data_IF_361854184559
#
_entry.id   IF_361854184559
#
_cell.length_a   1.000
_cell.length_b   1.000
_cell.length_c   1.000
_cell.angle_alpha   90.00
_cell.angle_beta   90.00
_cell.angle_gamma   90.00
#
_symmetry.space_group_name_H-M   'P 1'
#
loop_
_entity.id
_entity.type
_entity.pdbx_description
1 polymer ?
#
# COMPACT_ATOMS: atom_id res chain seq x y z
N UNK A 1 30.08 -23.33 21.90
CA UNK A 1 28.47 -24.03 21.99
C UNK A 1 27.90 -22.35 21.18
N UNK A 2 27.55 -22.82 20.16
CA UNK A 2 27.29 -21.74 19.09
C UNK A 2 25.29 -22.16 19.95
N UNK A 3 24.99 -20.47 19.68
CA UNK A 3 23.64 -20.50 19.40
C UNK A 3 22.78 -20.99 18.49
N UNK A 4 21.88 -22.24 19.35
CA UNK A 4 20.57 -22.16 17.87
C UNK A 4 19.86 -20.94 17.67
N UNK A 5 20.01 -20.47 16.07
CA UNK A 5 19.40 -19.46 15.49
C UNK A 5 17.96 -20.48 14.86
N UNK A 6 17.10 -19.73 15.85
CA UNK A 6 15.82 -20.85 15.17
C UNK A 6 15.98 -20.14 14.05
N UNK A 7 15.52 -21.60 13.07
CA UNK A 7 15.22 -21.11 11.46
C UNK A 7 14.15 -20.05 11.19
N UNK A 8 14.12 -19.33 10.47
CA UNK A 8 12.65 -18.34 10.17
C UNK A 8 11.88 -19.34 9.57
N UNK A 9 10.31 -19.67 10.03
CA UNK A 9 9.45 -20.45 9.55
C UNK A 9 8.17 -19.37 8.99
N UNK A 10 8.66 -18.45 7.72
CA UNK A 10 7.43 -17.62 7.22
C UNK A 10 6.11 -18.22 7.41
N UNK A 11 5.33 -17.60 8.20
CA UNK A 11 3.99 -17.79 8.41
C UNK A 11 3.00 -18.06 6.66
N UNK A 12 2.75 -19.30 6.90
CA UNK A 12 1.97 -19.38 5.15
C UNK A 12 0.95 -18.00 4.70
N UNK A 13 1.99 -17.82 3.20
CA UNK A 13 1.21 -16.69 2.93
C UNK A 13 -0.25 -17.01 2.38
N UNK A 14 -1.27 -16.48 2.94
CA UNK A 14 -2.58 -16.78 2.53
C UNK A 14 -2.95 -15.96 1.08
N UNK A 15 -3.25 -17.07 -0.08
CA UNK A 15 -3.12 -16.72 -1.44
C UNK A 15 -4.56 -15.63 -1.49
N UNK A 16 -5.15 -15.43 -0.75
CA UNK A 16 -6.33 -14.80 -0.69
C UNK A 16 -6.43 -13.03 0.00
N UNK A 17 -6.01 -12.39 -0.82
CA UNK A 17 -6.65 -11.11 -1.14
C UNK A 17 -6.42 -10.35 0.05
N UNK A 18 -5.53 -9.88 0.85
CA UNK A 18 -4.94 -8.99 1.46
C UNK A 18 -5.04 -7.57 0.93
N UNK A 19 -4.93 -7.46 -0.98
CA UNK A 19 -4.69 -6.44 -1.64
C UNK A 19 -6.24 -6.29 -2.74
N UNK A 20 -6.96 -7.73 -2.35
CA UNK A 20 -8.62 -7.69 -3.13
C UNK A 20 -9.27 -6.42 -3.39
N UNK A 21 -9.40 -5.71 -1.50
CA UNK A 21 -10.28 -4.88 -1.62
C UNK A 21 -9.84 -3.39 -1.63
N UNK A 22 -8.67 -3.73 -2.50
CA UNK A 22 -7.79 -1.97 -2.85
C UNK A 22 -8.00 -2.11 -4.35
N UNK A 23 -8.26 -3.80 -5.33
CA UNK A 23 -8.08 -3.70 -6.25
C UNK A 23 -6.91 -4.24 -7.17
N UNK A 24 -5.96 -4.25 -6.13
CA UNK A 24 -4.32 -4.72 -6.67
C UNK A 24 -4.84 -6.33 -6.43
N UNK A 25 -3.85 -6.87 -7.75
CA UNK A 25 -3.31 -8.41 -7.72
C UNK A 25 -2.60 -8.42 -6.77
N UNK A 26 -2.38 -9.81 -6.04
CA UNK A 26 -1.27 -10.39 -4.87
C UNK A 26 -0.34 -9.86 -5.81
N UNK A 27 0.94 -9.59 -5.24
CA UNK A 27 2.56 -9.56 -5.41
C UNK A 27 3.26 -10.22 -6.19
N UNK A 28 3.10 -9.36 -7.59
CA UNK A 28 3.73 -10.35 -8.63
C UNK A 28 3.73 -9.20 -9.60
N UNK A 29 4.31 -10.12 -11.07
CA UNK A 29 4.32 -9.17 -12.24
C UNK A 29 3.09 -8.67 -12.59
N UNK A 30 1.78 -8.54 -12.49
CA UNK A 30 0.79 -7.66 -12.75
C UNK A 30 0.71 -5.82 -11.79
N UNK A 31 1.28 -6.63 -10.48
CA UNK A 31 1.01 -4.85 -9.75
C UNK A 31 2.35 -4.19 -10.11
N UNK A 32 3.76 -5.20 -10.96
CA UNK A 32 4.61 -4.28 -11.46
C UNK A 32 4.14 -3.55 -12.30
N UNK A 33 3.65 -4.05 -13.64
CA UNK A 33 3.15 -3.43 -14.64
C UNK A 33 2.22 -2.42 -14.36
N UNK A 34 1.22 -2.55 -13.48
CA UNK A 34 0.08 -1.54 -12.71
C UNK A 34 0.65 -0.66 -12.68
N UNK A 35 1.94 -0.63 -11.77
CA UNK A 35 2.42 0.75 -11.31
C UNK A 35 3.92 1.46 -12.06
N UNK A 36 3.73 0.36 -12.87
CA UNK A 36 4.44 0.71 -14.45
C UNK A 36 3.86 1.90 -15.26
N UNK A 37 2.55 1.17 -15.74
CA UNK A 37 1.33 2.07 -16.43
C UNK A 37 0.74 3.35 -15.43
N UNK A 38 1.04 3.01 -14.35
CA UNK A 38 0.63 4.17 -13.31
C UNK A 38 -0.53 3.98 -12.42
N UNK A 39 -0.71 4.09 -11.10
CA UNK A 39 -2.31 4.24 -10.85
C UNK A 39 -3.47 5.16 -11.47
N UNK A 40 -4.29 4.70 -11.26
CA UNK A 40 -5.36 5.70 -11.50
C UNK A 40 -5.44 6.51 -10.33
N UNK A 41 -6.31 7.69 -10.71
CA UNK A 41 -6.40 8.87 -9.65
C UNK A 41 -6.92 8.56 -8.33
N UNK A 42 -7.99 8.04 -8.65
CA UNK A 42 -8.84 7.54 -8.26
C UNK A 42 -8.31 6.32 -6.64
N UNK A 43 -7.22 5.53 -7.26
CA UNK A 43 -6.37 5.04 -6.28
C UNK A 43 -5.73 5.63 -4.39
N UNK A 44 -5.57 6.98 -4.61
CA UNK A 44 -5.61 8.22 -3.90
C UNK A 44 -6.46 8.20 -2.81
N UNK A 45 -7.99 8.56 -3.56
CA UNK A 45 -9.25 8.89 -2.86
C UNK A 45 -9.59 7.25 -2.09
N UNK A 46 -9.28 6.62 -2.60
CA UNK A 46 -9.84 5.35 -2.20
C UNK A 46 -8.98 4.79 -1.18
N UNK A 47 -7.27 5.15 -0.84
CA UNK A 47 -6.67 5.14 0.20
C UNK A 47 -7.12 5.83 1.47
N UNK A 48 -7.12 7.34 1.21
CA UNK A 48 -7.47 8.34 1.72
C UNK A 48 -8.62 7.76 2.85
N UNK A 49 -9.79 7.44 2.14
CA UNK A 49 -11.45 6.79 2.51
C UNK A 49 -10.59 5.22 3.67
N UNK A 50 -9.96 4.47 2.98
CA UNK A 50 -9.64 3.57 3.68
C UNK A 50 -9.16 3.74 5.31
N UNK A 51 -7.92 4.88 5.38
CA UNK A 51 -7.14 4.76 6.53
C UNK A 51 -7.58 5.91 7.20
N UNK A 52 -8.68 6.98 6.68
CA UNK A 52 -9.54 7.56 7.13
C UNK A 52 -8.19 9.15 7.37
N UNK A 53 -7.26 9.06 6.11
CA UNK A 53 -6.12 10.18 6.64
C UNK A 53 -6.84 11.50 5.21
N UNK A 54 -6.81 12.43 5.69
CA UNK A 54 -6.94 13.84 4.41
C UNK A 54 -5.86 13.14 3.26
N UNK A 55 -6.73 13.47 2.27
CA UNK A 55 -6.06 13.16 0.98
C UNK A 55 -5.04 14.15 0.82
N UNK A 56 -4.88 15.60 1.10
CA UNK A 56 -4.03 16.43 0.77
C UNK A 56 -3.09 15.96 2.00
N UNK A 57 -2.85 15.51 2.96
CA UNK A 57 -1.67 14.82 3.71
C UNK A 57 -1.12 13.52 3.28
N UNK A 58 -1.86 12.43 2.51
CA UNK A 58 -1.78 11.56 2.08
C UNK A 58 -0.70 11.92 0.99
N UNK A 59 -1.30 12.97 0.04
CA UNK A 59 -0.60 13.03 -1.53
C UNK A 59 1.38 13.34 -1.00
N UNK A 60 1.24 15.07 0.17
CA UNK A 60 2.54 15.51 0.37
C UNK A 60 3.21 14.33 1.31
N UNK A 61 2.80 13.44 2.14
CA UNK A 61 3.32 12.37 2.61
C UNK A 61 4.04 10.89 1.15
N UNK A 62 3.75 10.85 0.42
CA UNK A 62 3.82 10.42 -0.91
C UNK A 62 4.95 11.63 -2.23
N UNK A 63 5.19 12.94 -1.86
CA UNK A 63 5.82 13.98 -2.13
C UNK A 63 5.44 14.53 -3.32
N UNK A 64 3.95 14.54 -3.63
CA UNK A 64 2.95 14.97 -4.67
C UNK A 64 2.54 16.40 -3.86
N UNK A 65 2.51 17.23 -4.55
CA UNK A 65 2.43 18.60 -4.61
C UNK A 65 1.03 18.96 -4.66
N UNK A 66 0.03 20.12 -4.22
CA UNK A 66 -0.97 20.63 -4.40
C UNK A 66 -1.22 21.10 -6.06
N UNK A 67 -0.20 21.61 -6.75
CA UNK A 67 -0.35 21.45 -7.88
C UNK A 67 -0.28 20.66 -8.57
N UNK A 68 0.96 19.74 -8.20
CA UNK A 68 0.84 18.25 -8.49
C UNK A 68 -0.39 17.32 -8.79
N UNK A 69 -1.17 17.87 -8.08
CA UNK A 69 -2.29 16.89 -7.61
C UNK A 69 -3.72 16.97 -8.59
N UNK A 70 -3.77 18.63 -8.85
CA UNK A 70 -4.44 19.58 -9.84
C UNK A 70 -4.18 19.11 -10.94
N UNK A 71 -2.97 19.00 -11.34
CA UNK A 71 -2.55 18.06 -12.83
C UNK A 71 -2.95 16.85 -12.53
N UNK A 72 -2.84 16.11 -12.17
CA UNK A 72 -3.11 14.64 -11.56
C UNK A 72 -4.74 14.80 -11.72
N UNK A 73 -5.61 15.40 -11.13
CA UNK A 73 -7.01 15.06 -11.61
C UNK A 73 -7.39 15.13 -13.02
N UNK A 74 -6.63 16.10 -13.50
CA UNK A 74 -6.82 16.14 -15.10
C UNK A 74 -6.66 15.28 -16.10
N UNK A 75 -4.96 15.09 -15.44
CA UNK A 75 -4.63 13.16 -16.15
C UNK A 75 -5.03 12.16 -15.87
N UNK A 76 -6.08 12.09 -14.63
CA UNK A 76 -6.94 10.51 -14.23
C UNK A 76 -5.36 9.58 -13.62
N UNK A 77 -4.75 9.81 -14.46
CA UNK A 77 -2.93 8.78 -13.65
C UNK A 77 -1.78 9.29 -13.35
N UNK A 78 -1.87 8.55 -12.14
CA UNK A 78 -0.11 8.92 -11.51
C UNK A 78 1.14 8.67 -12.61
N UNK A 79 2.36 8.89 -12.44
CA UNK A 79 3.41 8.57 -12.67
C UNK A 79 3.95 7.20 -12.20
N UNK A 80 4.34 6.42 -12.82
CA UNK A 80 5.37 5.06 -12.05
C UNK A 80 5.81 5.53 -10.91
N UNK A 81 6.97 6.64 -10.80
CA UNK A 81 7.29 7.25 -9.48
C UNK A 81 6.53 7.19 -8.49
N UNK A 82 5.53 8.15 -8.65
CA UNK A 82 4.50 8.42 -7.72
C UNK A 82 3.36 7.02 -7.33
N UNK A 83 3.31 6.22 -8.12
CA UNK A 83 2.85 4.91 -8.01
C UNK A 83 3.20 4.07 -7.17
N UNK A 84 4.78 3.85 -7.57
CA UNK A 84 5.29 3.37 -6.61
C UNK A 84 5.60 3.85 -4.96
N UNK A 85 5.61 4.92 -5.06
CA UNK A 85 5.53 5.51 -3.54
C UNK A 85 4.28 5.52 -2.84
N UNK A 86 3.11 5.14 -3.87
CA UNK A 86 1.83 5.56 -3.24
C UNK A 86 1.85 4.01 -2.64
N UNK A 87 2.06 3.10 -3.45
CA UNK A 87 2.25 1.78 -3.30
C UNK A 87 2.86 1.18 -1.60
N UNK A 88 4.47 1.69 -1.67
CA UNK A 88 5.12 1.60 -0.51
C UNK A 88 4.32 2.08 0.55
N UNK A 89 3.39 3.39 0.62
CA UNK A 89 2.72 3.62 1.37
C UNK A 89 1.73 3.15 1.84
N UNK A 90 1.47 2.44 1.32
CA UNK A 90 0.23 1.48 1.63
C UNK A 90 0.58 0.63 2.29
N UNK A 91 1.45 -0.20 1.84
CA UNK A 91 2.65 -1.67 2.22
C UNK A 91 2.61 -1.21 3.65
N UNK A 92 3.41 0.19 4.24
CA UNK A 92 3.75 0.25 5.59
C UNK A 92 2.86 0.49 5.98
N UNK A 93 1.43 1.54 5.72
CA UNK A 93 0.61 1.38 6.41
C UNK A 93 -0.35 -0.60 6.53
N UNK A 94 -0.10 -1.01 6.07
CA UNK A 94 -1.08 -2.12 5.90
C UNK A 94 -0.03 -2.98 7.12
N UNK A 95 1.46 -2.79 7.00
CA UNK A 95 2.10 -3.76 8.47
C UNK A 95 2.48 -2.72 9.14
N UNK A 96 1.70 -1.57 9.59
CA UNK A 96 1.59 -1.22 10.57
C UNK A 96 0.24 -1.48 11.43
N UNK A 97 -0.73 -1.69 10.34
CA UNK A 97 -1.99 -1.95 11.01
C UNK A 97 -1.83 -3.68 11.36
N UNK A 98 -0.78 -4.19 10.75
CA UNK A 98 -0.86 -6.05 11.37
C UNK A 98 0.14 -6.04 12.28
N UNK A 99 1.04 -4.68 12.55
CA UNK A 99 1.17 -4.79 13.92
C UNK A 99 0.82 -4.26 15.35
N UNK A 100 0.15 -3.02 14.99
CA UNK A 100 -0.89 -2.51 15.96
C UNK A 100 -1.95 -3.11 16.31
N UNK A 101 -2.88 -3.51 15.63
CA UNK A 101 -3.89 -4.69 15.52
C UNK A 101 -4.55 -5.86 15.47
N UNK A 102 -2.72 -6.40 15.08
CA UNK A 102 -3.32 -8.24 14.96
C UNK A 102 -3.11 -9.06 16.15
N UNK A 103 -2.10 -7.92 17.47
CA UNK A 103 -2.51 -9.06 18.48
C UNK A 103 -3.67 -8.75 19.63
N UNK A 104 -5.02 -8.01 18.73
CA UNK A 104 -6.26 -8.10 19.32
C UNK A 104 -7.10 -9.78 18.78
N UNK A 105 -6.74 -10.76 18.89
CA UNK A 105 -6.99 -11.72 18.05
C UNK A 105 -6.26 -13.36 18.66
N UNK A 106 -5.39 -13.14 19.21
CA UNK A 106 -4.92 -14.23 20.34
C UNK A 106 -5.43 -14.55 21.86
N UNK A 107 -6.43 -14.00 21.90
CA UNK A 107 -6.88 -13.91 23.09
C UNK A 107 -8.24 -14.40 23.22
N UNK A 108 -8.62 -15.67 22.70
CA UNK A 108 -10.23 -16.09 22.87
C UNK A 108 -9.56 -17.90 23.17
#
# INVERSE_FOLDING_TARGET
MLAFIEEYQPGAVSPAGRWASLGLPDLGLGLYERIREGLPFTFLSQLANLVEIDMRLLSKSVGISPSMLSRRVKAGRFTKAESDRLYLLTKVLHAANDLFEGDKKSGQ
#
